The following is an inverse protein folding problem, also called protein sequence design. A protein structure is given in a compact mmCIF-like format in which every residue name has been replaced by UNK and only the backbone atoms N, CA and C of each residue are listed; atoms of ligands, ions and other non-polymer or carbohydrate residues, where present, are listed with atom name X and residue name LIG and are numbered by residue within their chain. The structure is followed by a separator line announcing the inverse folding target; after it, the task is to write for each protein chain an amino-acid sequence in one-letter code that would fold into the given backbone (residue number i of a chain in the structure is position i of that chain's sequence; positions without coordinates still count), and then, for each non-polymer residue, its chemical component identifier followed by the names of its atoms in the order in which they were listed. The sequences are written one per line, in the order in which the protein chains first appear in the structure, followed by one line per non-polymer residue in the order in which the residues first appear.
data_IF_151362734950
#
_entry.id   IF_151362734950
#
_cell.length_a   1.000
_cell.length_b   1.000
_cell.length_c   1.000
_cell.angle_alpha   90.00
_cell.angle_beta   90.00
_cell.angle_gamma   90.00
#
_symmetry.space_group_name_H-M   'P 1'
#
loop_
_entity.id
_entity.type
_entity.pdbx_description
1 polymer ?
#
# COMPACT_ATOMS: atom_id res chain seq x y z
N UNK A 1 -27.31 -41.35 -38.26
CA UNK A 1 -27.76 -40.85 -37.58
C UNK A 1 -26.75 -40.51 -36.36
N UNK A 2 -25.86 -39.79 -36.13
CA UNK A 2 -25.34 -39.19 -35.26
C UNK A 2 -25.04 -37.58 -34.28
N UNK A 3 -25.73 -37.43 -33.69
CA UNK A 3 -25.95 -36.52 -32.30
C UNK A 3 -24.70 -35.87 -31.73
N UNK A 4 -23.95 -35.02 -31.98
CA UNK A 4 -22.80 -34.52 -31.38
C UNK A 4 -23.65 -33.77 -30.28
N UNK A 5 -23.30 -34.03 -28.90
CA UNK A 5 -23.69 -33.35 -27.64
C UNK A 5 -22.63 -32.04 -27.42
N UNK A 6 -23.06 -31.05 -27.44
CA UNK A 6 -22.53 -29.86 -26.89
C UNK A 6 -22.16 -29.68 -25.64
N UNK A 7 -20.88 -30.00 -24.87
CA UNK A 7 -21.15 -29.82 -23.38
C UNK A 7 -20.66 -27.82 -23.10
N UNK A 8 -21.78 -27.86 -22.44
CA UNK A 8 -21.67 -26.12 -21.96
C UNK A 8 -21.05 -25.87 -20.76
N UNK A 9 -19.71 -25.63 -20.98
CA UNK A 9 -18.99 -24.99 -19.83
C UNK A 9 -19.36 -24.07 -18.67
N UNK A 10 -20.19 -24.08 -18.33
CA UNK A 10 -20.83 -23.06 -17.81
C UNK A 10 -19.18 -22.12 -16.62
N UNK A 11 -18.54 -21.13 -17.16
CA UNK A 11 -17.72 -20.16 -16.05
C UNK A 11 -18.68 -19.90 -14.98
N UNK A 12 -18.24 -19.88 -13.92
CA UNK A 12 -19.01 -19.69 -12.63
C UNK A 12 -17.64 -18.40 -12.01
N UNK A 13 -18.22 -17.11 -12.48
CA UNK A 13 -17.25 -15.90 -11.91
C UNK A 13 -17.54 -15.95 -10.56
N UNK A 14 -16.26 -15.91 -10.15
CA UNK A 14 -16.17 -15.90 -8.43
C UNK A 14 -16.67 -14.06 -8.58
N UNK A 15 -17.99 -14.09 -7.19
CA UNK A 15 -18.12 -12.65 -7.09
C UNK A 15 -17.27 -12.52 -6.17
N UNK A 16 -16.53 -11.18 -6.22
CA UNK A 16 -15.85 -10.11 -5.89
C UNK A 16 -16.50 -10.11 -4.55
N UNK A 17 -15.65 -11.09 -3.24
CA UNK A 17 -16.73 -10.20 -1.72
C UNK A 17 -15.97 -8.94 -1.99
N UNK A 18 -16.91 -7.81 -1.51
CA UNK A 18 -16.73 -6.49 -1.46
C UNK A 18 -15.96 -5.93 -0.34
N UNK A 19 -14.66 -5.88 -0.57
CA UNK A 19 -13.70 -5.49 0.58
C UNK A 19 -14.57 -4.32 1.63
N UNK A 20 -14.42 -4.65 2.63
CA UNK A 20 -15.05 -3.55 3.84
C UNK A 20 -14.30 -2.19 4.02
N UNK A 21 -14.57 -1.20 3.88
CA UNK A 21 -14.00 0.25 3.77
C UNK A 21 -12.89 0.04 4.65
N UNK A 22 -12.11 0.46 4.44
CA UNK A 22 -10.58 0.59 5.20
C UNK A 22 -10.76 2.32 5.46
N UNK A 23 -10.82 2.26 7.33
CA UNK A 23 -10.11 3.30 7.66
C UNK A 23 -9.37 4.45 7.24
N UNK A 24 -9.72 5.33 7.08
CA UNK A 24 -8.60 6.60 6.61
C UNK A 24 -7.35 7.00 7.54
N UNK A 25 -6.23 7.24 7.10
CA UNK A 25 -4.94 6.99 7.97
C UNK A 25 -5.18 7.90 8.97
N UNK A 26 -4.69 7.63 9.82
CA UNK A 26 -5.10 8.58 11.14
C UNK A 26 -3.67 8.53 12.31
N UNK A 27 -3.44 9.92 12.96
CA UNK A 27 -2.67 9.35 13.61
C UNK A 27 -2.74 9.79 15.40
N UNK A 28 -2.53 9.42 16.01
CA UNK A 28 -2.89 9.34 17.45
C UNK A 28 -1.53 10.30 17.94
N UNK A 29 -1.38 11.07 18.80
CA UNK A 29 -0.32 12.16 19.23
C UNK A 29 -0.66 12.55 21.02
N UNK A 30 -0.17 11.90 21.95
CA UNK A 30 -0.07 12.02 23.02
C UNK A 30 -0.25 13.09 23.43
N UNK A 31 -0.21 14.07 22.76
CA UNK A 31 -0.17 15.54 23.18
C UNK A 31 -0.07 16.38 21.87
N UNK A 32 -0.19 17.56 21.63
CA UNK A 32 -0.15 18.52 20.71
C UNK A 32 -0.84 19.83 20.50
N UNK A 33 -1.56 20.20 21.49
CA UNK A 33 -1.52 21.57 22.60
C UNK A 33 -0.83 21.62 23.55
N UNK A 34 -1.02 23.36 23.71
CA UNK A 34 0.37 23.95 24.43
C UNK A 34 1.47 23.41 25.06
N UNK A 35 2.27 22.86 23.85
CA UNK A 35 3.84 22.05 23.99
C UNK A 35 4.71 23.06 24.45
N UNK A 36 5.34 21.98 25.44
CA UNK A 36 6.53 22.80 26.20
C UNK A 36 7.66 22.48 24.92
N UNK A 37 8.86 23.28 25.29
CA UNK A 37 10.04 23.08 24.34
C UNK A 37 10.99 21.86 25.66
N UNK A 38 11.19 20.52 24.43
CA UNK A 38 12.11 19.66 25.36
C UNK A 38 11.11 18.62 25.63
N UNK A 39 9.28 18.81 25.25
CA UNK A 39 8.57 17.91 26.07
C UNK A 39 8.27 16.63 25.07
N UNK A 40 8.36 15.76 25.51
CA UNK A 40 8.03 14.49 25.11
C UNK A 40 6.66 13.60 24.50
N UNK A 41 6.66 13.45 23.16
CA UNK A 41 5.26 13.27 22.39
C UNK A 41 5.49 12.05 22.07
N UNK A 42 4.65 11.20 22.32
CA UNK A 42 4.35 9.96 21.44
C UNK A 42 3.18 9.50 20.58
N UNK A 43 3.53 9.44 19.46
CA UNK A 43 3.01 8.92 18.16
C UNK A 43 2.49 7.43 17.67
N UNK A 44 1.28 6.98 17.63
CA UNK A 44 0.91 5.80 16.92
C UNK A 44 0.03 6.14 16.05
N UNK A 45 -0.54 5.00 15.28
CA UNK A 45 -0.82 5.35 13.68
C UNK A 45 -1.50 4.36 13.62
N UNK A 46 -2.79 4.30 12.64
CA UNK A 46 -4.14 2.89 12.32
C UNK A 46 -4.70 3.48 11.06
N UNK A 47 -4.86 2.62 10.13
CA UNK A 47 -5.62 3.06 8.68
C UNK A 47 -4.06 3.04 7.75
N UNK A 48 -2.81 2.66 7.84
CA UNK A 48 -1.85 2.67 6.80
C UNK A 48 -2.12 1.81 5.97
N UNK A 49 -1.83 1.56 4.18
CA UNK A 49 -1.76 0.97 3.66
C UNK A 49 -1.03 -0.36 4.81
N UNK A 50 -1.32 -1.71 4.73
CA UNK A 50 -0.41 -2.85 5.11
C UNK A 50 1.05 -2.40 4.60
N UNK A 51 2.14 -3.09 5.14
CA UNK A 51 3.31 -3.50 4.43
C UNK A 51 4.28 -2.31 4.13
N UNK A 52 3.41 -0.93 4.11
CA UNK A 52 4.52 0.22 3.48
C UNK A 52 5.64 0.32 4.18
N UNK A 53 6.91 0.30 3.81
CA UNK A 53 8.26 0.72 4.31
C UNK A 53 8.17 2.20 4.28
N UNK A 54 9.53 2.67 5.41
CA UNK A 54 9.99 3.80 5.53
C UNK A 54 8.63 5.27 5.20
N UNK A 55 7.66 5.00 6.59
CA UNK A 55 6.86 5.98 6.27
C UNK A 55 7.58 6.70 7.53
N UNK A 56 7.80 8.02 6.87
CA UNK A 56 8.58 8.86 7.83
C UNK A 56 7.70 9.51 8.94
N UNK A 57 7.85 9.22 10.41
CA UNK A 57 7.28 10.24 11.21
C UNK A 57 8.07 11.16 11.72
N UNK A 58 7.16 12.55 11.89
CA UNK A 58 8.12 13.57 12.45
C UNK A 58 7.38 15.08 13.14
N UNK A 59 7.58 16.13 13.87
CA UNK A 59 7.76 17.41 13.65
C UNK A 59 7.88 17.83 12.67
N UNK A 60 6.98 18.90 11.69
CA UNK A 60 7.47 19.30 10.59
C UNK A 60 6.61 20.37 10.48
N UNK A 61 7.18 21.36 9.14
CA UNK A 61 6.02 22.61 8.44
C UNK A 61 4.70 22.45 8.38
N UNK A 62 3.53 22.98 8.71
CA UNK A 62 2.98 22.67 7.73
C UNK A 62 2.95 22.76 6.15
N UNK A 63 2.07 21.63 5.26
CA UNK A 63 2.40 22.00 4.26
C UNK A 63 3.92 21.79 3.61
N UNK A 64 5.10 20.83 4.04
CA UNK A 64 6.28 20.16 3.78
C UNK A 64 5.89 19.62 2.34
N UNK A 65 7.23 20.26 2.01
CA UNK A 65 7.35 20.17 0.51
C UNK A 65 8.90 19.00 0.18
N UNK A 66 9.99 19.97 0.80
CA UNK A 66 10.94 20.12 0.75
C UNK A 66 11.62 18.75 1.58
N UNK A 67 10.73 17.50 1.75
CA UNK A 67 11.01 16.28 2.37
C UNK A 67 11.42 16.43 3.88
N UNK A 68 12.33 15.94 3.95
CA UNK A 68 13.36 15.77 5.42
C UNK A 68 13.28 17.17 6.21
N UNK A 69 14.16 18.33 4.95
CA UNK A 69 14.31 19.73 5.40
C UNK A 69 13.08 20.22 5.81
N UNK A 70 11.96 20.08 5.79
CA UNK A 70 10.76 20.61 6.53
C UNK A 70 10.60 20.11 7.75
N UNK A 71 11.11 19.30 8.32
CA UNK A 71 10.83 18.61 9.45
C UNK A 71 11.99 18.12 10.52
N UNK A 72 12.19 18.12 11.69
CA UNK A 72 12.67 18.49 13.11
C UNK A 72 13.55 17.03 13.09
N UNK A 73 14.91 16.42 12.23
CA UNK A 73 15.61 15.48 12.64
C UNK A 73 15.59 15.18 13.54
N UNK A 74 16.32 16.63 14.30
CA UNK A 74 16.77 16.55 15.66
C UNK A 74 15.99 16.45 16.93
N UNK A 75 14.54 16.18 16.89
CA UNK A 75 13.78 16.06 17.48
C UNK A 75 12.87 14.56 17.89
N UNK A 76 13.38 13.48 16.76
CA UNK A 76 13.51 12.11 16.74
C UNK A 76 12.54 12.15 16.04
N UNK A 77 12.19 12.51 14.49
CA UNK A 77 11.71 12.42 13.02
C UNK A 77 12.08 11.27 13.13
N UNK A 78 12.07 10.01 12.62
CA UNK A 78 12.25 8.37 12.21
C UNK A 78 11.18 8.15 11.16
N UNK A 79 11.57 7.04 10.57
CA UNK A 79 10.85 5.96 10.00
C UNK A 79 10.57 4.49 10.63
N UNK A 80 9.46 4.46 10.42
CA UNK A 80 8.60 2.98 10.50
C UNK A 80 8.55 2.42 9.32
N UNK A 81 7.95 1.19 9.91
CA UNK A 81 7.47 0.10 8.66
C UNK A 81 6.11 -0.07 9.30
N UNK A 82 4.71 0.15 8.34
CA UNK A 82 3.36 -0.53 8.68
C UNK A 82 3.64 -1.82 9.13
N UNK A 83 2.94 -2.53 10.01
CA UNK A 83 2.40 -3.72 10.50
C UNK A 83 1.45 -3.86 9.16
N UNK A 84 0.95 -5.62 9.50
CA UNK A 84 -0.09 -6.35 8.62
C UNK A 84 -1.51 -5.68 9.06
N UNK A 85 -1.99 -4.98 9.90
CA UNK A 85 -3.27 -4.55 10.30
C UNK A 85 -3.09 -3.34 9.74
N UNK A 86 -1.91 -2.38 9.25
CA UNK A 86 -2.03 -1.28 9.08
C UNK A 86 -1.38 0.00 9.72
N UNK A 87 -0.71 -0.65 10.95
CA UNK A 87 -0.81 0.18 12.10
C UNK A 87 0.93 0.33 12.27
N UNK A 88 1.45 1.36 13.18
CA UNK A 88 2.56 1.84 13.86
C UNK A 88 2.14 2.12 15.36
N UNK A 89 3.23 1.86 16.46
CA UNK A 89 3.49 2.13 17.58
C UNK A 89 4.74 2.74 17.97
N UNK A 90 4.48 3.65 19.05
CA UNK A 90 5.53 3.84 20.02
C UNK A 90 6.55 4.96 19.46
N UNK A 91 6.27 5.95 18.72
CA UNK A 91 7.82 6.66 18.39
C UNK A 91 7.06 7.67 19.01
N UNK A 92 8.45 8.57 19.92
CA UNK A 92 8.55 9.19 20.61
C UNK A 92 9.44 10.55 19.86
N UNK A 93 8.84 11.59 19.95
CA UNK A 93 9.10 13.05 19.49
C UNK A 93 9.55 13.85 20.60
N UNK A 94 10.25 14.83 20.25
CA UNK A 94 10.78 15.86 21.50
C UNK A 94 10.15 17.07 20.53
N UNK A 95 9.20 18.20 21.51
CA UNK A 95 8.75 19.15 20.77
C UNK A 95 9.87 20.41 21.10
N UNK A 96 10.24 20.56 19.69
CA UNK A 96 11.06 21.64 19.99
C UNK A 96 10.22 22.85 18.65
N UNK A 97 9.96 24.24 19.15
CA UNK A 97 9.27 25.69 18.45
C UNK A 97 10.19 25.38 17.15
N UNK A 98 11.55 25.23 17.63
CA UNK A 98 12.77 25.87 16.51
C UNK A 98 13.09 24.50 16.13
N UNK A 99 13.38 24.60 14.60
CA UNK A 99 14.29 23.24 14.11
C UNK A 99 14.76 23.96 12.57
N UNK A 100 15.66 23.94 12.13
CA UNK A 100 16.43 24.59 10.88
C UNK A 100 16.27 25.73 10.83
N UNK A 101 15.82 25.89 10.08
CA UNK A 101 14.85 27.77 9.64
C UNK A 101 13.46 27.12 9.93
N UNK A 102 12.63 26.43 10.53
CA UNK A 102 11.23 26.83 10.88
C UNK A 102 11.02 27.02 12.30
N UNK A 103 10.28 28.31 12.37
CA UNK A 103 9.70 28.42 14.03
C UNK A 103 8.23 28.40 13.71
N UNK A 104 7.70 27.16 14.82
CA UNK A 104 5.95 27.18 14.69
C UNK A 104 5.38 27.82 15.78
N UNK A 105 6.57 28.62 16.53
CA UNK A 105 5.64 29.89 17.10
C UNK A 105 5.72 30.90 16.11
N UNK A 106 5.71 31.01 14.35
CA UNK A 106 5.00 31.88 14.28
C UNK A 106 4.94 31.47 12.80
N UNK A 107 4.72 29.83 12.82
CA UNK A 107 3.94 28.89 11.63
C UNK A 107 3.16 28.49 12.17
N UNK A 108 2.42 27.30 11.29
CA UNK A 108 1.95 26.39 11.94
C UNK A 108 2.61 25.37 11.23
N UNK A 109 2.95 24.57 12.63
CA UNK A 109 3.39 23.05 12.26
C UNK A 109 2.54 21.62 12.31
N UNK A 110 2.97 20.65 11.91
CA UNK A 110 2.15 19.66 12.34
C UNK A 110 2.87 18.43 13.11
N UNK A 111 2.52 17.61 13.60
CA UNK A 111 3.42 16.16 13.66
C UNK A 111 2.83 15.24 12.47
N UNK A 112 3.47 14.82 11.26
CA UNK A 112 3.03 13.84 10.05
C UNK A 112 3.52 12.83 10.33
N UNK A 113 2.68 11.85 9.60
CA UNK A 113 3.23 10.23 9.03
C UNK A 113 2.85 10.10 7.71
N UNK A 114 3.95 9.92 6.65
CA UNK A 114 3.60 9.87 5.69
C UNK A 114 4.37 8.67 4.63
N UNK A 115 4.06 8.17 3.68
CA UNK A 115 5.29 7.26 2.65
C UNK A 115 6.65 8.40 2.00
N UNK A 116 7.95 8.17 1.65
CA UNK A 116 8.58 8.93 1.25
C UNK A 116 7.84 9.55 -0.15
N UNK A 117 7.87 10.37 -0.93
CA UNK A 117 7.57 10.63 -2.14
C UNK A 117 8.51 10.23 -3.49
N UNK A 118 9.68 10.12 -3.37
CA UNK A 118 10.83 9.08 -3.76
C UNK A 118 10.71 7.93 -3.73
N UNK A 119 10.26 7.39 -2.97
CA UNK A 119 9.48 5.80 -3.31
C UNK A 119 8.33 4.92 -3.13
N UNK A 120 7.60 6.18 -3.53
CA UNK A 120 6.19 6.08 -3.22
C UNK A 120 5.56 6.73 -4.28
N UNK A 121 4.45 5.93 -5.13
CA UNK A 121 3.81 7.14 -6.47
C UNK A 121 2.69 8.55 -5.38
N UNK A 122 2.77 9.65 -6.13
CA UNK A 122 1.36 10.54 -5.09
C UNK A 122 0.36 10.32 -4.87
N UNK A 123 -0.15 9.29 -5.75
CA UNK A 123 -1.47 8.52 -5.23
C UNK A 123 -1.41 7.71 -3.75
N UNK A 124 -0.23 6.71 -3.45
CA UNK A 124 0.02 5.93 -2.29
C UNK A 124 0.30 7.03 -1.50
N UNK A 125 1.21 8.37 -1.85
CA UNK A 125 1.63 8.86 -0.51
C UNK A 125 0.45 10.28 -0.19
N UNK A 126 -0.43 10.09 -0.93
CA UNK A 126 -2.05 11.25 -0.48
C UNK A 126 -3.00 10.33 0.13
N UNK A 127 -3.19 9.18 -0.08
CA UNK A 127 -3.84 8.18 0.35
C UNK A 127 -3.54 7.45 1.73
N UNK A 128 -1.70 8.16 2.18
CA UNK A 128 -1.27 7.33 3.45
C UNK A 128 -0.99 8.49 4.62
N UNK A 129 -1.09 9.18 4.03
CA UNK A 129 -0.73 10.39 4.97
C UNK A 129 -1.84 11.02 5.81
N UNK A 130 -1.45 11.12 7.20
CA UNK A 130 -2.32 11.94 8.79
C UNK A 130 -1.13 13.10 8.87
N UNK A 131 -2.09 13.76 9.40
CA UNK A 131 -1.16 14.74 10.22
C UNK A 131 -2.29 15.40 11.28
N UNK A 132 -1.52 15.70 12.40
CA UNK A 132 -1.87 16.86 13.55
C UNK A 132 -1.27 17.94 13.85
N UNK A 133 -2.19 18.99 13.74
CA UNK A 133 -1.47 20.21 14.20
C UNK A 133 -0.97 20.42 15.62
N UNK A 134 0.20 21.33 15.31
CA UNK A 134 0.70 21.34 17.09
C UNK A 134 0.48 22.57 17.63
N UNK A 135 0.26 23.03 18.48
CA UNK A 135 0.40 24.18 19.44
C UNK A 135 1.41 24.43 19.92
N UNK A 136 2.17 25.42 20.35
CA UNK A 136 3.12 25.30 21.99
C UNK A 136 2.97 26.45 22.26
N UNK A 137 3.19 26.54 23.43
CA UNK A 137 2.70 27.55 24.46
C UNK A 137 3.15 28.94 24.22
N UNK A 138 2.21 29.74 24.23
CA UNK A 138 2.76 30.95 24.11
C UNK A 138 2.15 31.66 21.98
N UNK A 139 2.54 30.29 21.56
CA UNK A 139 2.03 30.28 20.60
C UNK A 139 0.60 30.63 19.81
N UNK A 140 0.38 31.53 18.87
CA UNK A 140 -1.14 31.85 18.15
C UNK A 140 -2.05 30.40 17.38
N UNK A 141 -0.99 29.24 17.32
CA UNK A 141 -0.71 28.19 16.90
C UNK A 141 -1.68 27.47 17.96
N UNK A 142 -3.10 26.68 18.27
CA UNK A 142 -3.35 25.76 19.13
C UNK A 142 -3.46 24.33 19.10
N UNK A 143 -3.13 24.03 17.75
CA UNK A 143 -3.21 23.15 17.29
C UNK A 143 -4.74 22.28 17.34
N UNK A 144 -4.77 21.01 16.89
CA UNK A 144 -6.03 20.27 16.30
C UNK A 144 -5.62 19.24 15.92
N UNK A 145 -6.06 18.37 15.44
CA UNK A 145 -6.68 16.97 14.77
C UNK A 145 -7.13 17.99 13.19
N UNK A 146 -6.38 17.49 12.46
CA UNK A 146 -6.73 17.51 11.18
C UNK A 146 -7.89 16.00 10.75
N UNK A 147 -8.59 16.86 10.08
CA UNK A 147 -9.58 15.48 9.41
C UNK A 147 -8.78 14.67 8.56
N UNK A 148 -8.84 13.68 8.65
CA UNK A 148 -7.44 12.52 7.71
C UNK A 148 -9.04 12.94 6.14
N UNK A 149 -8.42 12.74 5.26
CA UNK A 149 -9.29 12.57 3.89
C UNK A 149 -9.65 11.22 3.99
N UNK A 150 -11.19 10.86 3.67
CA UNK A 150 -11.71 9.45 3.60
C UNK A 150 -10.82 8.54 2.81
N UNK A 151 -9.80 7.38 3.26
CA UNK A 151 -9.45 6.42 2.37
C UNK A 151 -9.63 6.21 0.35
N UNK A 152 -9.10 7.00 0.47
CA UNK A 152 -9.37 6.40 -1.06
C UNK A 152 -9.69 4.69 -1.24
N UNK A 153 -11.01 4.26 -1.79
CA UNK A 153 -10.70 3.04 -2.01
C UNK A 153 -10.08 2.56 -2.48
N UNK A 154 -9.55 1.65 -2.17
CA UNK A 154 -8.39 0.51 -2.76
C UNK A 154 -9.26 0.84 -4.35
N UNK A 155 -8.94 1.50 -5.63
CA UNK A 155 -9.21 0.63 -6.53
C UNK A 155 -8.88 -0.59 -6.95
N UNK A 156 -9.00 -1.91 -6.65
CA UNK A 156 -8.38 -2.76 -7.17
C UNK A 156 -7.39 -2.67 -8.10
N UNK A 157 -6.25 -2.47 -7.42
CA UNK A 157 -5.04 -2.46 -8.22
C UNK A 157 -5.45 -3.62 -9.46
N UNK A 158 -4.64 -3.37 -10.28
CA UNK A 158 -4.57 -4.92 -11.34
C UNK A 158 -4.31 -5.80 -10.08
N UNK A 159 -4.58 -7.00 -10.26
CA UNK A 159 -4.36 -8.17 -9.46
C UNK A 159 -3.02 -8.39 -9.56
N UNK A 160 -2.29 -9.20 -8.46
CA UNK A 160 -1.43 -9.58 -8.14
C UNK A 160 -0.96 -10.91 -9.25
N UNK A 161 -1.62 -10.81 -10.42
CA UNK A 161 -1.21 -10.55 -12.41
C UNK A 161 -0.27 -9.52 -12.22
N UNK A 162 1.25 -9.18 -12.09
CA UNK A 162 1.83 -8.63 -12.76
C UNK A 162 2.30 -9.66 -14.58
N UNK A 163 2.37 -8.30 -15.48
CA UNK A 163 2.86 -8.35 -16.58
C UNK A 163 2.77 -10.12 -17.03
N UNK A 164 2.93 -10.85 -16.05
CA UNK A 164 3.63 -12.24 -16.38
C UNK A 164 2.06 -13.18 -16.14
N UNK A 165 1.09 -12.48 -15.55
CA UNK A 165 0.12 -13.09 -15.82
C UNK A 165 -1.19 -13.84 -17.35
N UNK A 166 -0.78 -12.69 -18.17
CA UNK A 166 -1.05 -13.29 -19.52
C UNK A 166 -0.31 -13.77 -20.37
N UNK A 167 1.58 -13.95 -19.98
CA UNK A 167 2.66 -14.52 -20.46
C UNK A 167 2.75 -16.17 -19.99
N UNK A 168 2.16 -16.30 -18.97
CA UNK A 168 2.28 -17.68 -18.34
C UNK A 168 0.86 -18.10 -19.07
N UNK A 169 -0.25 -17.23 -18.74
CA UNK A 169 -1.42 -17.91 -19.87
C UNK A 169 -0.95 -18.39 -21.19
N UNK A 170 0.03 -17.65 -22.10
CA UNK A 170 0.57 -17.60 -23.27
C UNK A 170 1.14 -19.18 -23.42
N UNK A 171 2.11 -18.93 -22.14
CA UNK A 171 2.76 -20.20 -22.21
C UNK A 171 2.45 -21.43 -21.75
N UNK A 172 1.02 -21.49 -20.88
CA UNK A 172 0.79 -22.36 -20.59
C UNK A 172 -0.51 -23.10 -22.16
N UNK A 173 -1.07 -22.69 -23.03
CA UNK A 173 -1.71 -22.63 -23.86
C UNK A 173 -0.38 -23.10 -25.16
N UNK A 174 0.41 -22.19 -25.12
CA UNK A 174 1.67 -23.03 -26.19
C UNK A 174 2.31 -25.01 -25.62
N UNK A 175 2.02 -24.62 -24.02
CA UNK A 175 2.66 -26.40 -24.10
C UNK A 175 1.96 -27.18 -24.12
N UNK A 176 0.21 -26.92 -24.23
CA UNK A 176 -0.90 -28.09 -24.15
C UNK A 176 -1.01 -27.80 -25.93
N UNK A 177 -1.21 -27.00 -26.25
CA UNK A 177 -1.09 -27.21 -28.46
C UNK A 177 0.02 -28.28 -28.68
N UNK A 178 1.29 -27.50 -28.05
CA UNK A 178 1.96 -28.54 -28.74
C UNK A 178 1.93 -30.19 -28.09
N UNK A 179 1.62 -30.68 -26.98
CA UNK A 179 1.38 -31.99 -26.57
C UNK A 179 0.17 -32.47 -27.47
N UNK A 180 -0.93 -31.79 -27.45
CA UNK A 180 -2.08 -32.32 -28.83
C UNK A 180 -1.38 -32.40 -29.83
N UNK A 181 -1.05 -31.69 -30.41
CA UNK A 181 -0.02 -31.83 -32.03
C UNK A 181 0.85 -32.97 -32.08
N UNK A 182 1.92 -33.76 -30.75
CA UNK A 182 2.65 -34.79 -30.94
C UNK A 182 1.39 -36.21 -30.58
N UNK A 183 0.72 -35.74 -30.10
CA UNK A 183 -0.71 -37.19 -29.88
C UNK A 183 -1.38 -37.53 -31.39
N UNK A 184 -1.85 -36.70 -32.17
CA UNK A 184 -2.11 -36.25 -33.28
C UNK A 184 -1.12 -37.22 -34.39
N UNK A 185 0.24 -36.67 -34.15
CA UNK A 185 0.81 -37.56 -35.17
C UNK A 185 1.68 -38.68 -34.79
N UNK A 186 1.39 -39.37 -33.90
CA UNK A 186 1.50 -40.68 -33.15
C UNK A 186 0.27 -41.56 -33.42
N UNK A 187 -0.82 -40.92 -33.30
CA UNK A 187 -1.49 -41.73 -33.92
C UNK A 187 -2.23 -41.79 -35.32
N UNK A 188 -1.83 -41.14 -35.93
CA UNK A 188 -1.44 -41.30 -37.42
C UNK A 188 -0.38 -42.32 -38.14
N UNK A 189 0.42 -42.40 -37.57
CA UNK A 189 1.92 -43.26 -37.86
C UNK A 189 1.69 -44.33 -36.79
N UNK A 190 0.95 -44.75 -36.20
CA UNK A 190 1.01 -46.38 -35.59
C UNK A 190 0.67 -47.81 -37.38
N UNK A 191 1.70 -48.29 -37.18
CA UNK A 191 1.46 -49.08 -38.16
C UNK A 191 0.53 -50.64 -37.99
N UNK A 192 -0.44 -50.61 -38.75
CA UNK A 192 -1.48 -52.10 -38.55
C UNK A 192 0.00 -53.28 -38.31
N UNK A 193 -0.85 -53.58 -37.08
CA UNK A 193 -0.35 -54.59 -36.88
C UNK A 193 -0.92 -56.36 -37.50
N UNK A 194 -0.45 -56.58 -38.37
CA UNK A 194 -0.45 -57.80 -39.25
C UNK A 194 -1.13 -58.73 -38.62
N UNK A 195 -1.99 -59.42 -38.09
CA UNK A 195 -2.52 -60.44 -37.25
C UNK A 195 -2.32 -62.15 -38.58
N UNK A 196 -1.16 -62.46 -38.66
CA UNK A 196 -0.70 -63.53 -39.91
C UNK A 196 -1.27 -65.04 -38.53
N UNK A 197 -2.33 -65.48 -38.68
CA UNK A 197 -2.75 -67.32 -38.06
C UNK A 197 -1.51 -68.19 -38.39
N UNK A 198 -1.59 -68.60 -37.22
CA UNK A 198 -1.12 -69.72 -36.71
C UNK A 198 -1.85 -70.92 -37.41
N UNK A 199 -1.32 -71.61 -38.53
CA UNK A 199 -1.63 -73.30 -38.78
C UNK A 199 -0.67 -74.03 -38.80
#
# INVERSE_FOLDING_TARGET
MIVPALAALAFASPAAAAAAPADAPAIEVGKFTDLSEGEQITVSGTGFRPGLKSVAVGLCKEGYTNGLKDCDLGGGATFVNIDDKGAFTGVTLKARPKFNEIDCMARQCVIGAAPLPTTNPPAVVKANTAIVRVGFKGSSFKGGAVAAAPAATAAPGPGTGGPSAPLWAATAVLIAGAGASAVVVQRRNAPATDVRSTS
#
